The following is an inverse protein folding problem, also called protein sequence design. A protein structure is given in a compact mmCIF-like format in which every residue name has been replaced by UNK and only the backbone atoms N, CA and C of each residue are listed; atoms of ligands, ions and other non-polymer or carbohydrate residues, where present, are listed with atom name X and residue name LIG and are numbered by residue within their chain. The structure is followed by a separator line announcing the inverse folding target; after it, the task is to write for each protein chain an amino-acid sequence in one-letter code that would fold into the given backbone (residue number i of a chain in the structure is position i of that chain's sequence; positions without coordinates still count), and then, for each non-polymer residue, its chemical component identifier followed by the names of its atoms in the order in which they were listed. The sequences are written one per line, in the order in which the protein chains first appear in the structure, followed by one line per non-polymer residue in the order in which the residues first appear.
data_IF_366552661560
#
_entry.id   IF_366552661560
#
_cell.length_a   1.000
_cell.length_b   1.000
_cell.length_c   1.000
_cell.angle_alpha   90.00
_cell.angle_beta   90.00
_cell.angle_gamma   90.00
#
_symmetry.space_group_name_H-M   'P 1'
#
loop_
_entity.id
_entity.type
_entity.pdbx_description
1 polymer ?
#
# COMPACT_ATOMS: atom_id res chain seq x y z
N UNK A 1 -36.62 16.11 27.27
CA UNK A 1 -35.37 15.55 26.72
C UNK A 1 -35.71 15.55 25.54
N UNK A 2 -34.43 16.22 24.51
CA UNK A 2 -34.15 16.25 23.23
C UNK A 2 -33.55 14.95 22.46
N UNK A 3 -34.54 14.29 21.94
CA UNK A 3 -33.70 13.06 21.34
C UNK A 3 -32.99 13.43 20.04
N UNK A 4 -31.91 13.06 20.42
CA UNK A 4 -30.05 13.33 19.02
C UNK A 4 -30.66 12.41 18.23
N UNK A 5 -30.72 13.94 17.19
CA UNK A 5 -31.13 13.80 15.65
C UNK A 5 -29.90 12.88 15.32
N UNK A 6 -30.06 11.59 14.32
CA UNK A 6 -29.27 10.52 13.81
C UNK A 6 -28.73 11.31 12.72
N UNK A 7 -27.08 11.40 12.46
CA UNK A 7 -26.39 12.00 12.17
C UNK A 7 -26.21 11.40 10.76
N UNK A 8 -25.98 10.43 10.87
CA UNK A 8 -25.80 9.46 10.07
C UNK A 8 -26.19 9.91 8.56
N UNK A 9 -24.97 10.00 7.48
CA UNK A 9 -25.67 10.21 6.60
C UNK A 9 -25.89 9.23 5.50
N UNK A 10 -26.36 8.25 6.31
CA UNK A 10 -27.10 6.77 4.84
C UNK A 10 -27.67 5.90 6.44
N UNK A 11 -28.94 5.23 5.86
CA UNK A 11 -29.32 4.11 6.32
C UNK A 11 -28.17 2.78 6.94
N UNK A 12 -28.34 1.87 8.20
CA UNK A 12 -27.87 1.03 8.08
C UNK A 12 -28.87 -0.36 7.77
N UNK A 13 -28.52 -1.21 7.52
CA UNK A 13 -28.72 -2.74 7.12
C UNK A 13 -28.48 -3.43 8.45
N UNK A 14 -28.78 -4.02 9.26
CA UNK A 14 -28.80 -5.91 9.67
C UNK A 14 -28.08 -6.68 9.01
N UNK A 15 -26.76 -7.15 9.15
CA UNK A 15 -26.51 -7.95 8.55
C UNK A 15 -27.31 -9.61 9.44
N UNK A 16 -27.05 -10.65 8.41
CA UNK A 16 -27.59 -11.93 8.98
C UNK A 16 -26.21 -12.55 10.10
N UNK A 17 -26.70 -13.78 10.78
CA UNK A 17 -25.85 -14.53 11.68
C UNK A 17 -24.48 -15.05 10.80
N UNK A 18 -24.75 -15.41 9.64
CA UNK A 18 -23.91 -16.24 8.75
C UNK A 18 -22.65 -15.18 7.96
N UNK A 19 -22.67 -13.48 8.01
CA UNK A 19 -21.91 -12.24 7.91
C UNK A 19 -21.15 -12.86 8.43
N UNK A 20 -19.33 -13.15 8.22
CA UNK A 20 -18.32 -12.98 8.74
C UNK A 20 -17.21 -11.71 8.31
N UNK A 21 -16.88 -11.32 9.57
CA UNK A 21 -15.68 -9.70 8.71
C UNK A 21 -14.40 -10.63 9.18
N UNK A 22 -13.42 -10.61 8.58
CA UNK A 22 -11.76 -10.77 9.19
C UNK A 22 -11.10 -9.60 9.31
N UNK A 23 -10.58 -9.30 10.32
CA UNK A 23 -9.74 -8.02 10.59
C UNK A 23 -8.53 -8.54 9.84
N UNK A 24 -7.96 -7.57 8.46
CA UNK A 24 -6.93 -7.91 7.55
C UNK A 24 -5.59 -7.01 8.31
N UNK A 25 -5.58 -6.14 9.54
CA UNK A 25 -4.68 -5.58 10.25
C UNK A 25 -4.51 -4.02 10.02
N UNK A 26 -4.25 -3.28 11.14
CA UNK A 26 -4.44 -1.75 10.98
C UNK A 26 -3.69 -1.28 9.34
N UNK A 27 -4.34 -0.15 9.04
CA UNK A 27 -3.54 0.54 7.39
C UNK A 27 -2.10 1.34 8.63
N UNK A 28 -1.07 0.90 8.29
CA UNK A 28 -0.27 1.91 8.77
C UNK A 28 -0.32 2.91 8.43
N UNK A 29 0.12 3.62 9.82
CA UNK A 29 0.68 5.22 9.54
C UNK A 29 1.81 5.51 8.27
N UNK A 30 1.17 6.55 7.93
CA UNK A 30 2.02 7.26 6.64
C UNK A 30 3.27 7.16 7.09
N UNK A 31 4.62 6.15 6.39
CA UNK A 31 5.78 5.81 6.68
C UNK A 31 6.75 7.16 5.84
N UNK A 32 6.14 8.04 5.83
CA UNK A 32 7.02 9.09 4.89
C UNK A 32 7.10 8.76 3.54
N UNK A 33 8.22 10.08 3.06
CA UNK A 33 8.68 9.90 1.41
C UNK A 33 9.14 8.34 1.23
N UNK A 34 8.79 7.76 0.58
CA UNK A 34 9.61 6.28 -0.35
C UNK A 34 9.93 6.91 -1.94
N UNK A 35 11.42 6.32 -1.74
CA UNK A 35 12.14 6.56 -2.87
C UNK A 35 12.31 5.08 -3.96
N UNK A 36 11.40 4.84 -5.01
CA UNK A 36 11.77 3.73 -5.86
C UNK A 36 13.25 3.75 -6.34
N UNK A 37 13.78 2.44 -6.15
CA UNK A 37 15.21 2.07 -6.55
C UNK A 37 15.25 1.61 -7.66
N UNK A 38 14.22 0.38 -7.62
CA UNK A 38 14.61 -0.63 -8.90
C UNK A 38 12.90 -1.12 -8.75
N UNK A 39 12.31 -1.45 -10.14
CA UNK A 39 10.71 -1.87 -10.26
C UNK A 39 10.76 -3.33 -11.25
N UNK A 40 10.32 -4.67 -11.17
CA UNK A 40 9.95 -5.56 -11.64
C UNK A 40 8.78 -6.21 -11.78
N UNK A 41 8.08 -7.39 -12.70
CA UNK A 41 6.44 -7.74 -12.40
C UNK A 41 5.97 -8.18 -11.58
N UNK A 42 6.88 -8.71 -11.02
CA UNK A 42 6.89 -9.16 -9.67
C UNK A 42 7.02 -8.13 -7.48
N UNK A 43 7.99 -7.60 -7.90
CA UNK A 43 8.53 -6.85 -7.37
C UNK A 43 8.65 -5.63 -7.38
N UNK A 44 9.22 -4.85 -6.11
CA UNK A 44 9.66 -3.04 -5.87
C UNK A 44 11.39 -3.20 -5.15
N UNK A 45 12.25 -2.37 -5.31
CA UNK A 45 13.13 -2.17 -4.33
C UNK A 45 12.84 -0.75 -3.89
N UNK A 46 12.98 -0.42 -2.43
CA UNK A 46 12.29 0.91 -2.24
C UNK A 46 13.47 1.32 -0.99
N UNK A 47 13.73 2.69 -1.39
CA UNK A 47 14.22 3.49 0.07
C UNK A 47 13.40 3.98 0.84
N UNK A 48 13.39 3.93 2.12
CA UNK A 48 12.65 4.55 3.39
C UNK A 48 13.36 5.09 4.24
N UNK A 49 12.97 6.34 4.65
CA UNK A 49 14.05 6.80 5.96
C UNK A 49 13.91 5.87 7.45
N UNK A 50 12.77 5.31 7.52
CA UNK A 50 12.11 4.66 8.48
C UNK A 50 12.10 3.09 8.27
N UNK A 51 12.61 2.19 9.37
CA UNK A 51 12.56 0.90 9.82
C UNK A 51 11.13 0.61 9.47
N UNK A 52 11.09 -0.62 8.06
CA UNK A 52 9.28 -1.31 8.36
C UNK A 52 9.79 -2.64 8.52
N UNK A 53 9.42 -3.43 9.34
CA UNK A 53 8.78 -4.48 8.94
C UNK A 53 8.82 -5.82 8.07
N UNK A 54 9.42 -6.79 8.17
CA UNK A 54 9.33 -8.10 7.17
C UNK A 54 8.14 -8.59 7.66
N UNK A 55 7.14 -8.78 5.95
CA UNK A 55 5.84 -9.21 6.26
C UNK A 55 5.12 -8.07 6.22
N UNK A 56 5.19 -6.93 6.71
CA UNK A 56 4.49 -5.79 6.51
C UNK A 56 3.66 -5.48 4.79
N UNK A 57 1.91 -5.34 5.06
CA UNK A 57 1.38 -4.66 3.65
C UNK A 57 1.62 -3.48 3.47
N UNK A 58 2.40 -3.00 2.75
CA UNK A 58 2.44 -1.33 2.22
C UNK A 58 1.67 -1.08 1.20
N UNK A 59 0.56 0.12 1.49
CA UNK A 59 0.10 0.54 0.18
C UNK A 59 0.85 1.25 -0.44
N UNK A 60 1.29 1.39 -1.77
CA UNK A 60 2.29 2.74 -2.36
C UNK A 60 1.66 3.09 -3.59
N UNK A 61 1.36 4.25 -3.62
CA UNK A 61 1.23 4.74 -5.25
C UNK A 61 1.91 5.33 -5.77
N UNK A 62 2.66 4.27 -7.02
CA UNK A 62 3.38 4.67 -8.11
C UNK A 62 3.00 5.35 -9.25
N UNK A 63 4.18 6.91 -9.16
CA UNK A 63 3.75 7.81 -10.07
C UNK A 63 4.48 7.72 -11.15
N UNK A 64 4.26 7.70 -12.64
CA UNK A 64 5.32 8.52 -13.78
C UNK A 64 4.84 9.88 -14.34
N UNK A 65 5.13 10.97 -13.65
CA UNK A 65 4.45 12.37 -14.26
C UNK A 65 4.59 12.41 -15.78
N UNK A 66 5.98 11.57 -16.66
CA UNK A 66 6.07 11.80 -18.21
C UNK A 66 4.93 11.19 -18.46
N UNK A 67 4.24 10.09 -18.17
CA UNK A 67 3.44 9.15 -18.90
C UNK A 67 1.89 9.45 -18.43
N UNK A 68 2.07 10.22 -16.93
CA UNK A 68 0.50 10.71 -16.29
C UNK A 68 -0.22 9.30 -15.72
N UNK A 69 0.98 8.86 -15.30
CA UNK A 69 0.11 7.47 -14.44
C UNK A 69 0.71 7.60 -13.12
N UNK A 70 -0.60 6.83 -12.50
CA UNK A 70 -0.74 6.94 -11.17
C UNK A 70 -1.39 5.44 -11.06
N UNK A 71 -0.73 4.29 -9.91
CA UNK A 71 -1.23 3.02 -9.62
C UNK A 71 -0.88 2.98 -8.22
N UNK A 72 -2.13 2.90 -7.45
CA UNK A 72 -1.70 2.21 -5.91
C UNK A 72 -1.50 0.84 -6.20
N UNK A 73 -0.43 0.54 -5.38
CA UNK A 73 -0.19 -1.08 -5.30
C UNK A 73 -0.19 -1.63 -4.07
N UNK A 74 -0.31 -2.87 -3.37
CA UNK A 74 -0.04 -3.65 -2.26
C UNK A 74 1.50 -4.18 -2.71
N UNK A 75 2.16 -3.69 -1.74
CA UNK A 75 3.55 -4.71 -1.28
C UNK A 75 4.07 -5.48 0.29
N UNK A 76 3.77 -6.59 0.27
CA UNK A 76 4.36 -7.24 1.17
C UNK A 76 6.05 -7.24 1.23
N UNK A 77 6.34 -6.43 2.22
CA UNK A 77 7.72 -6.51 2.59
C UNK A 77 8.67 -7.80 2.83
N UNK A 78 9.39 -8.26 1.73
CA UNK A 78 10.41 -9.59 1.67
C UNK A 78 11.42 -9.45 2.64
N UNK A 79 12.25 -7.78 2.58
CA UNK A 79 13.49 -7.95 3.26
C UNK A 79 13.87 -7.02 3.62
N UNK A 80 14.75 -6.21 4.80
CA UNK A 80 15.38 -5.21 5.21
C UNK A 80 16.55 -4.69 5.50
N UNK A 81 17.01 -3.98 4.64
CA UNK A 81 18.64 -3.99 4.94
C UNK A 81 19.07 -2.69 5.61
N UNK A 82 19.61 -2.40 6.60
CA UNK A 82 19.91 -1.11 6.99
C UNK A 82 21.20 0.00 5.78
N UNK A 83 20.79 1.07 5.30
CA UNK A 83 21.96 1.36 4.60
C UNK A 83 21.71 3.28 5.05
N UNK A 84 23.12 3.77 4.37
CA UNK A 84 23.75 5.17 4.71
C UNK A 84 22.50 5.92 4.65
N UNK A 85 21.72 6.36 5.81
CA UNK A 85 20.67 6.91 6.14
C UNK A 85 19.38 6.91 5.91
N UNK A 86 19.36 5.60 5.91
CA UNK A 86 17.81 4.67 5.68
C UNK A 86 17.80 3.33 5.78
N UNK A 87 16.61 2.79 4.80
CA UNK A 87 16.61 1.29 4.65
C UNK A 87 16.16 1.12 3.52
N UNK A 88 16.92 0.01 2.89
CA UNK A 88 16.91 -0.63 2.03
C UNK A 88 15.63 -2.06 1.79
N UNK A 89 14.68 -1.73 1.15
CA UNK A 89 13.47 -2.65 1.69
C UNK A 89 12.88 -2.87 -0.18
N UNK A 90 13.01 -4.24 -0.09
CA UNK A 90 12.64 -5.62 -0.87
C UNK A 90 11.23 -5.86 -0.44
N UNK A 91 10.17 -5.67 -1.86
CA UNK A 91 9.12 -6.02 -1.81
C UNK A 91 8.67 -6.75 -2.95
N UNK A 92 7.02 -7.99 -2.67
CA UNK A 92 6.31 -8.74 -3.30
C UNK A 92 5.00 -7.85 -3.62
N UNK A 93 4.90 -7.37 -5.37
CA UNK A 93 3.83 -6.72 -5.25
C UNK A 93 2.35 -7.90 -4.76
N UNK A 94 1.29 -7.59 -4.07
CA UNK A 94 0.24 -8.74 -3.73
C UNK A 94 -0.39 -8.96 -5.34
N UNK A 95 -0.37 -7.93 -6.09
CA UNK A 95 -0.78 -8.22 -7.21
C UNK A 95 0.13 -8.36 -8.31
N UNK A 96 0.71 -8.99 -9.57
CA UNK A 96 1.99 -8.59 -10.20
C UNK A 96 1.45 -7.54 -10.69
N UNK A 97 2.45 -6.33 -11.72
CA UNK A 97 2.40 -5.44 -12.77
C UNK A 97 2.25 -6.29 -13.48
N UNK A 98 1.46 -5.69 -14.82
CA UNK A 98 1.36 -6.28 -16.05
C UNK A 98 2.55 -5.63 -16.87
N UNK A 99 3.03 -6.17 -18.17
CA UNK A 99 3.51 -5.24 -18.42
C UNK A 99 3.90 -4.36 -19.22
N UNK A 100 2.49 -3.65 -19.79
CA UNK A 100 2.18 -2.59 -20.12
C UNK A 100 2.35 -1.39 -18.81
N UNK A 101 1.60 -1.71 -17.59
CA UNK A 101 2.53 -1.10 -16.60
C UNK A 101 3.40 -0.97 -16.05
N UNK A 102 4.71 -1.87 -16.08
CA UNK A 102 6.17 -2.03 -15.87
C UNK A 102 6.83 -0.97 -16.96
N UNK A 103 5.78 -0.98 -18.07
CA UNK A 103 7.01 -0.08 -19.36
C UNK A 103 6.58 1.04 -19.00
N UNK A 104 5.52 1.16 -18.50
CA UNK A 104 5.13 3.14 -18.22
C UNK A 104 5.41 3.55 -16.95
N UNK A 105 6.10 2.68 -16.04
CA UNK A 105 7.31 3.12 -15.07
C UNK A 105 8.40 2.89 -15.26
N UNK A 106 9.20 2.26 -16.25
CA UNK A 106 10.48 2.67 -16.79
C UNK A 106 10.97 3.18 -18.18
N UNK A 107 10.14 3.68 -18.83
CA UNK A 107 10.40 4.61 -20.09
C UNK A 107 9.68 5.56 -20.25
#
# INVERSE_FOLDING_TARGET
MADAKDRRAAERMAVNAGTGCGFVGPVAENFGPAKVRDVSLDGIGLVLTRRVEIGTLLALTLTNATQKMSKTVLVRVAHVTASHGGFLVGGTFAEPLTYQELTSFVM
#
